data_IF_544710361104
#
_entry.id   IF_544710361104
#
_cell.length_a   1.000
_cell.length_b   1.000
_cell.length_c   1.000
_cell.angle_alpha   90.00
_cell.angle_beta   90.00
_cell.angle_gamma   90.00
#
_symmetry.space_group_name_H-M   'P 1'
#
loop_
_entity.id
_entity.type
_entity.pdbx_description
1 polymer ?
#
# COMPACT_ATOMS: atom_id res chain seq x y z
N UNK A 1 4.25 25.98 -14.34
CA UNK A 1 4.38 24.39 -15.85
C UNK A 1 4.46 23.73 -14.53
N UNK A 2 3.28 23.17 -15.46
CA UNK A 2 2.71 21.54 -14.73
C UNK A 2 2.98 20.74 -15.59
N UNK A 3 3.49 19.95 -14.64
CA UNK A 3 4.58 18.45 -14.54
C UNK A 3 3.36 17.49 -15.32
N UNK A 4 3.63 16.88 -15.86
CA UNK A 4 3.22 15.69 -16.54
C UNK A 4 2.69 14.62 -15.23
N UNK A 5 1.71 13.92 -15.33
CA UNK A 5 1.03 13.26 -14.16
C UNK A 5 2.13 12.03 -14.05
N UNK A 6 2.63 11.59 -14.95
CA UNK A 6 3.61 10.56 -14.87
C UNK A 6 4.98 10.83 -14.05
N UNK A 7 5.57 12.19 -14.24
CA UNK A 7 6.54 13.00 -13.49
C UNK A 7 5.95 13.17 -11.95
N UNK A 8 4.45 13.20 -11.92
CA UNK A 8 4.16 13.25 -10.32
C UNK A 8 4.67 12.53 -9.61
N UNK A 9 4.29 11.34 -10.29
CA UNK A 9 4.41 9.89 -9.59
C UNK A 9 5.79 9.20 -9.20
N UNK A 10 6.37 9.47 -10.08
CA UNK A 10 8.21 9.55 -9.65
C UNK A 10 8.46 9.95 -8.85
N UNK A 11 8.28 11.48 -9.09
CA UNK A 11 8.39 12.34 -7.76
C UNK A 11 8.31 11.93 -6.49
N UNK A 12 6.38 10.89 -6.56
CA UNK A 12 5.99 9.98 -5.19
C UNK A 12 7.47 9.05 -4.15
N UNK A 13 7.18 8.54 -5.53
CA UNK A 13 8.69 7.09 -5.41
C UNK A 13 9.54 7.89 -4.69
N UNK A 14 9.98 8.57 -5.34
CA UNK A 14 11.78 9.40 -4.68
C UNK A 14 11.17 10.12 -3.47
N UNK A 15 10.20 10.48 -3.53
CA UNK A 15 9.90 11.51 -1.94
C UNK A 15 9.65 10.42 -0.68
N UNK A 16 8.97 9.06 -1.28
CA UNK A 16 9.22 8.00 0.05
C UNK A 16 10.44 7.55 0.01
N UNK A 17 11.33 7.01 -1.07
CA UNK A 17 12.62 7.05 -0.65
C UNK A 17 13.23 8.01 0.25
N UNK A 18 13.12 8.99 0.23
CA UNK A 18 14.07 10.34 0.58
C UNK A 18 13.64 10.66 2.20
N UNK A 19 12.44 10.15 2.28
CA UNK A 19 11.71 10.04 3.97
C UNK A 19 12.74 9.11 4.97
N UNK A 20 13.58 9.24 5.87
CA UNK A 20 14.30 8.51 6.40
C UNK A 20 13.55 7.28 6.98
N UNK A 21 14.33 6.38 7.63
CA UNK A 21 13.75 5.37 8.42
C UNK A 21 14.25 5.44 9.90
N UNK A 22 13.73 4.94 10.82
CA UNK A 22 14.10 5.13 11.96
C UNK A 22 14.58 3.32 12.61
N UNK A 23 14.98 3.76 13.87
CA UNK A 23 15.05 2.07 14.75
C UNK A 23 13.65 1.69 14.59
N UNK A 24 12.62 2.08 14.58
CA UNK A 24 11.42 1.46 14.66
C UNK A 24 10.25 1.82 13.14
N UNK A 25 11.05 2.17 12.32
CA UNK A 25 10.30 2.27 11.12
C UNK A 25 10.90 2.39 9.79
N UNK A 26 10.86 1.19 9.66
CA UNK A 26 11.64 0.35 8.43
C UNK A 26 11.11 1.30 6.88
N UNK A 27 11.94 2.02 6.24
CA UNK A 27 11.93 2.39 4.64
C UNK A 27 11.77 1.19 3.65
N UNK A 28 10.94 0.58 3.06
CA UNK A 28 10.86 -0.33 1.93
C UNK A 28 11.69 0.34 0.73
N UNK A 29 11.37 1.31 0.69
CA UNK A 29 11.86 2.46 -0.55
C UNK A 29 13.35 2.98 -0.42
N UNK A 30 14.10 2.87 0.65
CA UNK A 30 15.48 2.71 0.81
C UNK A 30 16.40 1.92 1.72
N UNK A 31 16.05 1.53 2.92
CA UNK A 31 16.24 0.42 3.79
C UNK A 31 16.38 -1.23 3.21
N UNK A 32 18.05 -1.64 3.60
CA UNK A 32 17.75 -2.93 3.33
C UNK A 32 17.62 -4.00 4.27
N UNK A 33 17.31 -4.77 4.43
CA UNK A 33 17.39 -5.81 5.55
C UNK A 33 18.18 -6.87 5.28
N UNK A 34 19.57 -6.81 5.97
CA UNK A 34 20.63 -8.14 5.66
C UNK A 34 20.20 -9.54 5.54
N UNK A 35 18.81 -9.45 6.44
CA UNK A 35 18.79 -10.95 6.59
C UNK A 35 17.60 -11.85 5.69
N UNK A 36 17.02 -10.68 4.73
CA UNK A 36 16.01 -11.52 3.39
C UNK A 36 16.40 -10.56 2.58
N UNK A 37 17.35 -9.59 2.38
CA UNK A 37 16.77 -8.79 0.88
C UNK A 37 18.41 -9.25 0.46
N UNK A 38 18.08 -8.57 -0.90
CA UNK A 38 18.67 -8.88 -2.07
C UNK A 38 19.90 -7.31 -2.38
N UNK A 39 21.04 -7.21 -2.54
CA UNK A 39 21.55 -6.02 -2.58
C UNK A 39 21.10 -4.83 -3.25
N UNK A 40 20.08 -5.42 -3.95
CA UNK A 40 18.88 -4.57 -5.25
C UNK A 40 17.94 -3.91 -4.56
N UNK A 41 17.48 -4.79 -3.22
CA UNK A 41 16.36 -4.60 -2.91
C UNK A 41 15.42 -3.16 -2.52
N UNK A 42 15.82 -2.06 -2.13
CA UNK A 42 15.27 -0.71 -2.17
C UNK A 42 14.80 -0.27 -3.59
N UNK A 43 15.75 -0.79 -4.52
CA UNK A 43 15.87 -0.23 -6.14
C UNK A 43 14.68 -1.05 -6.25
N UNK A 44 14.71 -2.22 -7.06
CA UNK A 44 13.60 -3.32 -6.70
C UNK A 44 12.31 -2.74 -6.18
N UNK A 45 12.32 -2.34 -5.08
CA UNK A 45 10.69 -1.91 -4.80
C UNK A 45 10.24 -0.64 -4.80
N UNK A 46 11.23 0.42 -5.27
CA UNK A 46 10.93 1.73 -5.99
C UNK A 46 10.52 1.31 -7.00
N UNK A 47 10.91 0.01 -7.87
CA UNK A 47 10.59 0.25 -9.81
C UNK A 47 9.50 -0.67 -9.50
N UNK A 48 8.78 -1.31 -8.35
CA UNK A 48 7.65 -2.12 -8.36
C UNK A 48 6.68 -1.33 -8.27
N UNK A 49 6.64 -0.57 -7.21
CA UNK A 49 5.72 1.02 -6.87
C UNK A 49 5.60 2.15 -7.66
N UNK A 50 6.34 2.40 -8.81
CA UNK A 50 6.42 3.11 -9.69
C UNK A 50 5.65 2.55 -11.11
N UNK A 51 6.04 1.13 -10.73
CA UNK A 51 5.25 0.24 -12.31
C UNK A 51 3.54 -0.01 -11.60
N UNK A 52 3.56 -0.01 -10.40
CA UNK A 52 2.25 -0.33 -9.82
C UNK A 52 1.70 1.05 -9.81
N UNK A 53 1.94 2.11 -10.02
CA UNK A 53 1.23 3.63 -9.67
C UNK A 53 0.66 3.79 -11.37
N UNK A 54 2.02 3.67 -12.12
CA UNK A 54 1.53 4.00 -13.89
C UNK A 54 0.60 3.19 -14.33
N UNK A 55 0.02 1.75 -14.09
CA UNK A 55 -0.96 1.15 -14.24
C UNK A 55 -2.51 1.60 -14.13
N UNK A 56 -2.23 2.68 -12.98
CA UNK A 56 -3.77 3.37 -12.95
C UNK A 56 -3.92 4.75 -12.87
N UNK A 57 -2.69 5.35 -13.97
CA UNK A 57 -2.92 6.54 -14.46
C UNK A 57 -4.09 6.91 -15.85
N UNK A 58 -4.13 5.82 -16.53
CA UNK A 58 -4.94 5.75 -17.80
C UNK A 58 -6.42 5.31 -17.16
N UNK A 59 -6.51 4.88 -16.09
CA UNK A 59 -8.14 4.56 -15.32
C UNK A 59 -8.76 5.43 -15.21
N UNK A 60 -9.97 5.29 -15.81
CA UNK A 60 -10.98 6.42 -15.08
C UNK A 60 -11.79 5.83 -13.89
N UNK A 61 -12.15 6.17 -13.16
CA UNK A 61 -13.31 6.17 -11.81
C UNK A 61 -12.23 5.28 -11.07
N UNK A 62 -11.15 5.41 -10.33
CA UNK A 62 -10.89 5.08 -9.68
C UNK A 62 -11.16 4.98 -8.25
N UNK A 63 -11.43 3.77 -7.76
CA UNK A 63 -11.33 3.13 -6.34
C UNK A 63 -9.99 3.47 -5.28
N UNK A 64 -10.10 4.26 -3.99
CA UNK A 64 -8.47 3.72 -3.61
C UNK A 64 -9.00 3.23 -1.95
N UNK A 65 -8.14 1.63 -2.03
CA UNK A 65 -8.28 1.29 -0.99
C UNK A 65 -6.87 2.02 0.19
N UNK A 66 -7.38 2.49 1.31
CA UNK A 66 -6.40 3.16 1.85
C UNK A 66 -6.59 1.95 3.32
N UNK A 67 -4.97 1.54 3.71
CA UNK A 67 -5.00 0.61 4.65
C UNK A 67 -3.69 1.62 5.71
N UNK A 68 -3.65 0.87 6.65
CA UNK A 68 -2.87 1.70 7.72
C UNK A 68 -1.23 1.93 7.16
N UNK A 69 -0.76 1.05 7.53
CA UNK A 69 0.94 0.96 7.17
C UNK A 69 1.26 -0.98 6.73
N UNK A 70 2.54 -1.27 5.76
CA UNK A 70 2.76 -2.05 5.43
C UNK A 70 2.82 -3.32 6.62
N UNK A 71 2.66 -4.94 6.63
CA UNK A 71 2.92 -5.40 7.62
C UNK A 71 4.66 -6.47 7.07
N UNK A 72 4.90 -6.92 8.18
CA UNK A 72 6.49 -7.65 7.81
C UNK A 72 6.26 -8.57 6.06
N UNK A 73 5.56 -8.77 5.87
CA UNK A 73 5.64 -9.80 4.41
C UNK A 73 4.73 -9.59 3.50
N UNK A 74 4.24 -8.23 3.47
CA UNK A 74 3.36 -7.53 2.32
C UNK A 74 4.60 -6.11 2.00
N UNK A 75 3.86 -4.56 1.90
CA UNK A 75 5.03 -3.84 1.46
C UNK A 75 6.24 -3.53 1.66
N UNK A 76 6.76 -4.24 2.81
CA UNK A 76 8.00 -3.94 3.59
C UNK A 76 8.97 -5.08 2.81
N UNK A 77 8.03 -5.97 1.98
CA UNK A 77 9.01 -6.64 1.15
C UNK A 77 8.75 -6.63 -0.23
N UNK A 78 7.77 -5.93 -1.00
CA UNK A 78 7.72 -6.08 -2.22
C UNK A 78 7.43 -4.48 -2.54
N UNK A 79 7.68 -3.70 -1.97
CA UNK A 79 7.23 -2.35 -2.20
C UNK A 79 5.78 -2.23 -2.54
N UNK A 80 4.93 -3.10 -2.51
CA UNK A 80 3.43 -2.83 -3.19
C UNK A 80 2.63 -2.67 -2.16
N UNK A 81 1.45 -1.54 -1.73
CA UNK A 81 0.30 -2.11 -0.34
C UNK A 81 -0.25 -3.26 -0.70
N UNK A 82 -0.60 -3.82 0.70
CA UNK A 82 -1.47 -5.17 0.47
C UNK A 82 -0.76 -6.30 -0.40
N UNK A 83 0.11 -5.85 -1.50
CA UNK A 83 0.41 -6.90 -2.15
C UNK A 83 1.83 -7.83 -1.06
N UNK A 84 1.93 -9.14 -0.86
CA UNK A 84 3.00 -10.15 -0.47
C UNK A 84 3.60 -10.18 -1.88
N UNK A 85 4.54 -10.75 -1.96
CA UNK A 85 5.40 -11.90 -3.07
C UNK A 85 4.70 -13.11 -3.66
N UNK A 86 3.54 -13.54 -2.62
CA UNK A 86 2.36 -14.44 -3.06
C UNK A 86 1.49 -13.66 -4.17
N UNK A 87 1.41 -12.46 -4.29
CA UNK A 87 0.28 -12.02 -4.51
C UNK A 87 0.92 -11.14 -6.43
N UNK A 88 2.16 -11.04 -5.99
CA UNK A 88 2.53 -10.04 -7.56
C UNK A 88 2.29 -10.94 -8.67
N UNK A 89 2.54 -12.00 -8.89
CA UNK A 89 2.07 -12.93 -10.41
C UNK A 89 0.41 -12.24 -10.85
N UNK A 90 -0.01 -12.28 -9.68
CA UNK A 90 -1.85 -12.12 -9.61
C UNK A 90 -1.89 -10.84 -10.06
N UNK A 91 -1.27 -9.60 -9.30
CA UNK A 91 -1.37 -8.59 -9.53
C UNK A 91 -0.23 -8.23 -11.16
N UNK A 92 -0.03 -8.46 -11.04
CA UNK A 92 0.85 -8.19 -12.70
C UNK A 92 -0.66 -8.57 -13.72
N UNK A 93 -0.76 -9.53 -13.51
CA UNK A 93 -1.87 -10.26 -14.36
C UNK A 93 -3.02 -9.46 -14.54
N UNK A 94 -3.68 -9.20 -13.44
CA UNK A 94 -4.72 -8.28 -13.75
C UNK A 94 -4.42 -6.52 -13.84
N UNK A 95 -3.62 -6.07 -13.83
CA UNK A 95 -2.91 -4.66 -14.31
C UNK A 95 -2.62 -5.05 -15.84
N UNK A 96 -2.40 -6.17 -16.12
CA UNK A 96 -1.66 -6.26 -17.56
C UNK A 96 -0.56 -5.68 -17.79
N UNK A 97 0.37 -6.15 -16.69
CA UNK A 97 1.59 -5.20 -17.30
C UNK A 97 2.61 -6.41 -17.13
N UNK A 98 4.09 -6.15 -17.07
CA UNK A 98 5.19 -6.94 -17.23
C UNK A 98 5.35 -7.25 -15.32
N UNK A 99 5.69 -8.69 -15.08
CA UNK A 99 5.84 -8.92 -13.52
C UNK A 99 6.63 -8.22 -12.74
N UNK A 100 6.78 -7.99 -11.93
CA UNK A 100 7.48 -7.33 -10.66
C UNK A 100 8.35 -8.31 -10.46
N UNK A 101 9.02 -7.28 -9.72
CA UNK A 101 10.39 -7.56 -9.23
C UNK A 101 10.88 -8.45 -7.64
N UNK A 102 11.33 -9.27 -7.35
CA UNK A 102 11.27 -10.04 -6.26
C UNK A 102 12.58 -9.61 -5.14
N UNK A 103 12.32 -8.60 -4.18
CA UNK A 103 13.53 -7.77 -3.55
C UNK A 103 14.43 -8.76 -2.65
N UNK A 104 13.53 -9.88 -2.36
CA UNK A 104 14.23 -10.98 -1.47
C UNK A 104 14.71 -11.97 -1.32
N UNK A 105 15.92 -12.65 -1.16
CA UNK A 105 16.88 -13.80 -1.87
C UNK A 105 16.27 -14.82 -1.22
N UNK A 106 15.41 -14.89 -0.19
CA UNK A 106 14.54 -16.43 0.06
C UNK A 106 13.42 -16.33 -0.67
N UNK A 107 13.39 -17.51 -1.82
CA UNK A 107 12.52 -17.93 -2.11
C UNK A 107 11.73 -18.55 -0.96
N UNK A 108 11.11 -17.56 -0.39
CA UNK A 108 10.28 -18.22 0.43
C UNK A 108 8.57 -18.13 0.11
N UNK A 109 8.24 -19.13 -0.48
CA UNK A 109 6.68 -18.95 -0.44
C UNK A 109 6.26 -18.73 1.01
N UNK A 110 6.00 -17.34 1.07
CA UNK A 110 5.61 -16.29 2.06
C UNK A 110 3.74 -16.73 1.72
N UNK A 111 3.88 -17.23 3.24
CA UNK A 111 2.66 -17.35 3.48
C UNK A 111 1.86 -16.00 3.49
N UNK A 112 1.06 -15.62 2.43
CA UNK A 112 0.24 -14.49 2.62
C UNK A 112 -0.32 -13.74 4.44
N UNK A 113 -0.42 -12.46 4.61
CA UNK A 113 -0.41 -12.56 6.10
C UNK A 113 -2.43 -12.47 5.80
N UNK A 114 -3.08 -12.85 7.09
CA UNK A 114 -4.19 -13.26 6.94
C UNK A 114 -5.16 -12.15 6.76
N UNK A 115 -4.56 -10.70 6.95
CA UNK A 115 -4.88 -9.66 6.41
C UNK A 115 -4.71 -9.36 5.02
N UNK A 116 -3.90 -9.54 4.14
CA UNK A 116 -3.52 -9.66 2.46
C UNK A 116 -4.43 -10.89 2.07
N UNK A 117 -4.87 -11.99 2.61
CA UNK A 117 -6.07 -12.87 2.28
C UNK A 117 -7.03 -12.34 2.35
N UNK A 118 -7.43 -11.95 3.72
CA UNK A 118 -9.21 -11.48 3.60
C UNK A 118 -9.36 -10.13 2.66
N UNK A 119 -8.09 -9.55 2.62
CA UNK A 119 -8.24 -8.75 1.25
C UNK A 119 -8.33 -8.68 -0.11
N UNK A 120 -7.46 -10.04 -0.84
CA UNK A 120 -7.66 -10.36 -1.81
C UNK A 120 -8.51 -11.30 -2.00
N UNK A 121 -9.55 -11.61 -1.17
CA UNK A 121 -10.82 -12.57 -1.32
C UNK A 121 -11.88 -11.93 -1.76
N UNK A 122 -12.10 -10.47 -1.30
CA UNK A 122 -13.02 -9.18 -1.44
C UNK A 122 -12.63 -8.65 -2.33
N UNK A 123 -11.68 -8.38 -3.66
CA UNK A 123 -11.47 -7.98 -4.10
C UNK A 123 -12.27 -7.77 -5.45
N UNK A 124 -13.01 -6.55 -5.69
CA UNK A 124 -13.99 -6.46 -7.02
C UNK A 124 -13.49 -7.14 -8.43
N UNK A 125 -14.30 -7.48 -9.64
CA UNK A 125 -13.60 -7.50 -10.57
C UNK A 125 -13.13 -6.33 -11.57
N UNK A 126 -13.05 -5.15 -11.05
CA UNK A 126 -12.20 -3.84 -11.39
C UNK A 126 -11.11 -3.71 -10.16
N UNK A 127 -10.09 -3.93 -10.62
CA UNK A 127 -9.44 -3.73 -9.25
C UNK A 127 -8.44 -1.88 -8.34
N UNK A 128 -9.19 -2.25 -7.80
CA UNK A 128 -9.20 -0.64 -6.94
C UNK A 128 -7.30 -0.53 -6.50
N UNK A 129 -7.07 1.00 -6.46
CA UNK A 129 -5.47 1.10 -5.88
C UNK A 129 -5.80 1.32 -4.66
N UNK A 130 -4.60 0.21 -4.43
CA UNK A 130 -4.22 -0.01 -2.52
C UNK A 130 -3.14 1.22 -2.46
N UNK A 131 -3.26 1.43 -1.37
CA UNK A 131 -2.32 2.55 -0.47
C UNK A 131 -2.04 2.33 1.03
N UNK A 132 -1.29 2.72 1.78
CA UNK A 132 -1.56 3.01 3.40
C UNK A 132 -1.40 4.60 3.77
N UNK A 133 -1.48 4.78 5.09
CA UNK A 133 -1.45 6.43 5.38
C UNK A 133 -0.10 6.48 5.45
N UNK A 134 0.71 5.38 6.13
CA UNK A 134 2.16 5.55 6.13
C UNK A 134 2.55 3.94 5.53
N UNK A 135 3.01 4.20 4.30
CA UNK A 135 4.01 3.67 3.44
C UNK A 135 5.48 3.15 3.86
N UNK A 136 5.57 3.10 5.10
CA UNK A 136 7.08 2.39 5.96
C UNK A 136 6.06 1.87 7.06
N UNK A 137 7.31 0.21 6.87
CA UNK A 137 6.82 -0.41 8.27
C UNK A 137 7.16 -0.23 9.41
N UNK A 138 5.92 0.09 10.57
CA UNK A 138 6.12 0.51 11.24
C UNK A 138 6.56 -0.98 12.09
N UNK A 139 7.67 -1.07 13.11
CA UNK A 139 8.16 -2.31 14.28
C UNK A 139 8.65 -1.78 15.56
N UNK A 140 8.56 -3.28 16.61
CA UNK A 140 9.32 -3.14 17.81
C UNK A 140 10.14 -2.50 17.92
N UNK A 141 10.84 -1.50 18.51
CA UNK A 141 12.55 -1.88 18.76
C UNK A 141 12.90 -3.01 18.76
N UNK A 142 14.26 -3.56 18.36
CA UNK A 142 14.76 -4.88 18.77
C UNK A 142 13.71 -5.82 18.42
N UNK A 143 12.93 -5.95 17.27
CA UNK A 143 12.00 -6.69 16.83
C UNK A 143 11.51 -6.37 15.39
N UNK A 144 12.35 -6.38 14.53
CA UNK A 144 12.24 -5.52 13.18
C UNK A 144 10.88 -6.19 12.03
N UNK A 145 10.52 -7.63 12.62
CA UNK A 145 9.47 -8.03 12.11
C UNK A 145 7.84 -8.51 12.26
N UNK A 146 8.06 -7.57 13.68
CA UNK A 146 6.69 -7.64 14.73
C UNK A 146 6.24 -5.86 14.64
N UNK A 147 5.19 -5.82 13.79
CA UNK A 147 4.22 -5.16 13.51
C UNK A 147 3.99 -4.00 14.57
N UNK A 148 3.67 -3.02 14.56
CA UNK A 148 3.11 -2.41 15.13
C UNK A 148 1.88 -1.08 14.53
N UNK A 149 0.81 -0.29 15.27
CA UNK A 149 0.24 0.79 14.48
C UNK A 149 1.76 1.93 14.81
N UNK A 150 1.49 2.70 13.52
CA UNK A 150 2.30 3.85 13.21
C UNK A 150 1.55 5.00 14.25
N UNK A 151 2.41 5.90 14.94
CA UNK A 151 2.77 6.92 15.53
C UNK A 151 1.72 8.30 14.98
N UNK A 152 0.95 8.95 15.76
CA UNK A 152 0.35 10.31 14.97
C UNK A 152 1.69 10.95 14.45
N UNK A 153 3.25 10.73 14.29
CA UNK A 153 3.58 11.48 13.80
C UNK A 153 4.33 11.11 12.20
N UNK A 154 4.70 9.66 12.91
CA UNK A 154 4.32 9.08 11.64
C UNK A 154 3.61 9.47 10.39
N UNK A 155 2.30 9.22 10.94
CA UNK A 155 0.82 9.42 10.01
C UNK A 155 0.92 10.82 9.65
N UNK A 156 1.92 11.27 10.68
CA UNK A 156 2.31 13.56 10.01
C UNK A 156 3.19 13.37 8.37
N UNK A 157 4.08 12.72 8.84
CA UNK A 157 5.20 12.76 8.62
C UNK A 157 5.16 11.86 6.50
N UNK A 158 4.20 10.89 6.87
CA UNK A 158 3.51 10.40 5.33
C UNK A 158 2.02 11.13 4.53
N UNK A 159 2.02 11.98 5.56
CA UNK A 159 0.53 12.96 5.11
C UNK A 159 1.05 13.62 3.78
N UNK A 160 1.76 14.16 2.92
CA UNK A 160 2.50 14.34 1.84
C UNK A 160 2.18 13.48 0.66
N UNK A 161 3.39 12.41 0.90
CA UNK A 161 2.97 10.95 -0.11
C UNK A 161 1.43 10.86 -0.08
N UNK A 162 0.69 10.86 0.69
CA UNK A 162 -1.10 10.57 0.32
C UNK A 162 -1.64 12.12 -0.44
N UNK A 163 -1.49 13.15 -0.19
CA UNK A 163 -1.46 14.27 -1.16
C UNK A 163 -1.16 13.86 -2.50
N UNK A 164 0.07 14.12 -2.71
CA UNK A 164 0.39 13.54 -3.58
C UNK A 164 0.17 12.75 -4.68
N UNK A 165 -0.34 11.69 -4.20
CA UNK A 165 -0.87 10.25 -4.38
C UNK A 165 -2.23 10.45 -5.05
N UNK A 166 -3.31 11.44 -4.15
CA UNK A 166 -4.36 11.61 -4.15
C UNK A 166 -4.74 12.50 -5.61
N UNK A 167 -3.57 13.85 -5.54
CA UNK A 167 -3.92 14.50 -6.54
C UNK A 167 -3.38 14.22 -7.77
N UNK A 168 -2.24 13.03 -7.61
CA UNK A 168 -2.21 12.81 -9.14
C UNK A 168 -3.01 11.31 -9.87
N UNK A 169 -3.64 10.62 -8.89
CA UNK A 169 -5.05 9.68 -9.70
C UNK A 169 -5.91 10.39 -9.33
N UNK A 170 -6.21 11.38 -8.71
CA UNK A 170 -7.96 11.86 -8.45
C UNK A 170 -9.11 10.76 -7.95
N UNK A 171 -8.82 9.81 -7.12
CA UNK A 171 -9.65 8.64 -7.06
C UNK A 171 -11.24 9.06 -6.68
N UNK A 172 -12.39 8.42 -7.06
CA UNK A 172 -13.72 9.16 -6.92
C UNK A 172 -14.41 8.86 -6.05
N UNK A 173 -13.18 8.01 -4.81
CA UNK A 173 -13.72 7.60 -3.25
C UNK A 173 -12.50 7.23 -2.85
N UNK A 174 -12.87 6.77 -1.50
CA UNK A 174 -11.77 6.04 -0.52
C UNK A 174 -12.40 5.15 -0.17
N UNK A 175 -11.76 3.67 0.31
CA UNK A 175 -12.35 2.44 1.54
C UNK A 175 -11.33 2.51 2.20
N UNK A 176 -11.63 3.18 3.32
CA UNK A 176 -10.65 3.89 4.64
C UNK A 176 -11.01 2.11 5.13
N UNK A 177 -9.63 1.66 5.52
CA UNK A 177 -9.53 0.53 6.20
C UNK A 177 -9.13 0.03 7.70
N UNK A 178 -10.06 0.19 8.51
CA UNK A 178 -9.67 0.56 9.74
C UNK A 178 -9.52 2.31 10.32
N UNK A 179 -9.17 1.98 11.48
CA UNK A 179 -9.39 3.81 12.19
C UNK A 179 -8.36 4.72 11.68
N UNK A 180 -6.92 3.80 11.54
CA UNK A 180 -5.67 4.84 10.92
C UNK A 180 -6.07 5.60 9.72
N UNK A 181 -6.30 4.59 8.88
CA UNK A 181 -6.85 4.74 7.40
C UNK A 181 -7.71 5.76 7.33
N UNK A 182 -8.73 6.11 8.44
CA UNK A 182 -10.23 6.54 7.84
C UNK A 182 -9.90 8.28 8.56
N UNK A 183 -8.67 8.36 9.69
CA UNK A 183 -8.33 9.22 10.55
C UNK A 183 -7.40 9.90 9.12
N UNK A 184 -6.52 9.14 8.46
CA UNK A 184 -6.00 9.82 7.22
C UNK A 184 -6.28 10.14 6.52
N UNK A 185 -7.40 9.76 5.93
CA UNK A 185 -8.45 10.19 4.39
C UNK A 185 -8.75 11.72 5.11
N UNK A 186 -9.02 11.40 6.19
CA UNK A 186 -10.30 13.15 6.73
C UNK A 186 -10.00 14.09 6.62
N UNK A 187 -10.54 15.26 5.62
CA UNK A 187 -10.02 16.48 5.06
C UNK A 187 -9.16 16.18 4.00
N UNK A 188 -9.14 15.45 2.77
CA UNK A 188 -9.69 15.06 1.59
C UNK A 188 -11.23 15.28 1.04
N UNK A 189 -10.98 16.26 -0.04
CA UNK A 189 -12.87 16.64 -0.71
C UNK A 189 -12.85 15.55 -1.96
N UNK A 190 -12.97 14.04 -1.11
CA UNK A 190 -12.99 13.03 -1.51
C UNK A 190 -14.20 11.74 -0.49
N UNK A 191 -15.30 11.30 -1.52
CA UNK A 191 -15.82 10.62 -0.23
C UNK A 191 -15.25 9.10 0.51
N UNK A 192 -15.65 9.05 1.52
CA UNK A 192 -14.77 8.74 2.33
C UNK A 192 -15.60 7.14 2.80
N UNK A 193 -15.52 6.16 2.80
CA UNK A 193 -16.43 5.00 3.66
C UNK A 193 -15.68 4.29 4.48
N UNK A 194 -15.70 4.23 5.68
CA UNK A 194 -15.33 3.43 6.46
C UNK A 194 -15.59 1.97 6.99
N UNK A 195 -14.77 0.64 6.51
CA UNK A 195 -14.79 -0.50 6.84
C UNK A 195 -13.90 -0.95 7.75
N UNK A 196 -14.38 -2.31 8.86
CA UNK A 196 -13.46 -2.74 10.21
C UNK A 196 -12.34 -2.94 9.09
N UNK A 197 -11.10 -3.19 9.97
CA UNK A 197 -10.05 -3.91 9.63
C UNK A 197 -10.16 -5.44 9.81
N UNK A 198 -10.07 -6.26 8.82
CA UNK A 198 -10.41 -7.60 8.71
C UNK A 198 -9.75 -8.16 10.07
N UNK A 199 -8.35 -7.91 10.83
CA UNK A 199 -7.63 -8.73 11.85
C UNK A 199 -8.57 -8.86 12.97
N UNK A 200 -8.43 -9.63 14.32
CA UNK A 200 -8.92 -9.23 15.27
C UNK A 200 -9.96 -9.63 15.13
N UNK A 201 -10.76 -10.63 14.37
CA UNK A 201 -11.93 -11.01 14.26
C UNK A 201 -12.81 -10.07 13.76
N UNK A 202 -12.47 -9.14 12.96
CA UNK A 202 -13.21 -7.91 12.04
C UNK A 202 -13.40 -8.81 10.60
N UNK A 203 -13.34 -9.99 9.81
CA UNK A 203 -12.94 -10.36 8.92
C UNK A 203 -14.89 -10.45 8.19
N UNK A 204 -15.74 -10.22 8.85
CA UNK A 204 -17.00 -10.93 8.43
C UNK A 204 -17.46 -9.78 8.33
N UNK A 205 -17.55 -8.39 9.26
CA UNK A 205 -17.49 -7.15 8.79
C UNK A 205 -16.75 -6.24 8.21
N UNK A 206 -15.37 -6.50 7.16
CA UNK A 206 -14.67 -6.08 6.15
C UNK A 206 -15.68 -6.54 5.19
N UNK A 207 -15.87 -7.65 5.12
CA UNK A 207 -16.59 -8.58 3.61
C UNK A 207 -18.06 -7.93 3.22
N UNK A 208 -18.87 -7.61 4.76
CA UNK A 208 -20.25 -6.71 4.55
C UNK A 208 -20.06 -5.45 3.96
N UNK A 209 -19.07 -4.47 4.84
CA UNK A 209 -18.84 -3.18 4.24
C UNK A 209 -17.99 -3.05 3.65
N UNK A 210 -17.27 -3.92 2.13
CA UNK A 210 -16.93 -4.42 1.21
C UNK A 210 -17.87 -4.35 -0.25
N UNK A 211 -19.01 -5.61 0.20
CA UNK A 211 -19.94 -5.83 -0.60
C UNK A 211 -20.94 -4.31 -0.80
N UNK A 212 -20.96 -3.47 0.33
CA UNK A 212 -22.00 -2.86 0.28
C UNK A 212 -21.32 -1.52 -0.55
N UNK A 213 -19.62 -1.25 -0.37
CA UNK A 213 -18.77 -0.39 -0.93
C UNK A 213 -19.04 -0.70 -2.39
N UNK A 214 -18.85 -1.74 -2.80
CA UNK A 214 -19.14 -1.84 -4.05
C UNK A 214 -20.55 -1.60 -4.63
N UNK A 215 -21.38 -1.68 -4.14
CA UNK A 215 -23.51 -1.61 -4.53
C UNK A 215 -23.29 -0.13 -4.62
N UNK A 216 -22.73 0.80 -3.85
CA UNK A 216 -22.71 2.00 -3.96
C UNK A 216 -22.11 2.62 -5.36
N UNK A 217 -21.22 1.84 -6.15
CA UNK A 217 -21.08 1.79 -7.32
C UNK A 217 -21.62 1.70 -8.32
N UNK A 218 -23.01 1.48 -8.34
CA UNK A 218 -23.51 0.94 -9.69
C UNK A 218 -24.77 2.07 -9.70
#
# INVERSE_FOLDING_TARGET
VTSEPGARLDDLVLHLAALAGTPTLFNPYADTDPTVDGSDAPAIRRGNLGRYLRAFMDRDEIDLWLGEAPSRFGARRTGVPFSGEGYLADLSSRLAIAPFGIATDEALATRPSSTSRQIWSALPARLPLFWNAVMHHPHRVGTPLRNRTPTRSEITRHREALTLLIAAIRPRRILAIGRVAEGAAAGYDVPITYVRHPAQGGAAQFRAGVAEFGRDAS
#
